data_IF_451594870704
#
_entry.id   IF_451594870704
#
_cell.length_a   1.000
_cell.length_b   1.000
_cell.length_c   1.000
_cell.angle_alpha   90.00
_cell.angle_beta   90.00
_cell.angle_gamma   90.00
#
_symmetry.space_group_name_H-M   'P 1'
#
loop_
_entity.id
_entity.type
_entity.pdbx_description
1 polymer ?
#
# COMPACT_ATOMS: atom_id res chain seq x y z
N UNK A 1 -26.89 23.70 20.60
CA UNK A 1 -25.77 22.18 20.40
C UNK A 1 -24.94 23.32 18.95
N UNK A 2 -23.63 23.09 19.20
CA UNK A 2 -23.27 23.69 18.23
C UNK A 2 -22.39 22.66 17.15
N UNK A 3 -23.31 22.04 15.72
CA UNK A 3 -22.51 21.07 15.06
C UNK A 3 -21.42 21.69 14.30
N UNK A 4 -20.22 20.82 14.81
CA UNK A 4 -19.20 21.09 14.12
C UNK A 4 -18.82 20.23 12.92
N UNK A 5 -18.93 20.77 11.41
CA UNK A 5 -18.70 20.01 10.33
C UNK A 5 -17.13 20.08 9.86
N UNK A 6 -16.55 19.21 9.74
CA UNK A 6 -15.19 18.95 9.30
C UNK A 6 -14.99 19.60 7.75
N UNK A 7 -13.83 20.28 7.95
CA UNK A 7 -14.35 21.30 6.26
C UNK A 7 -13.99 20.06 5.15
N UNK A 8 -14.38 19.90 4.22
CA UNK A 8 -14.26 19.45 2.88
C UNK A 8 -12.95 19.86 2.10
N UNK A 9 -11.64 19.05 2.18
CA UNK A 9 -10.55 18.81 1.76
C UNK A 9 -10.50 18.32 0.57
N UNK A 10 -10.27 18.76 -0.57
CA UNK A 10 -10.07 18.78 -1.96
C UNK A 10 -9.10 17.35 -1.84
N UNK A 11 -9.11 16.47 -1.86
CA UNK A 11 -7.99 14.79 -1.77
C UNK A 11 -7.49 15.02 -3.67
N UNK A 12 -6.08 14.63 -3.46
CA UNK A 12 -5.85 14.74 -4.99
C UNK A 12 -6.19 13.32 -5.62
N UNK A 13 -7.37 13.96 -6.45
CA UNK A 13 -7.10 12.77 -7.63
C UNK A 13 -6.49 12.70 -8.58
N UNK A 14 -5.77 11.35 -8.55
CA UNK A 14 -4.67 10.63 -9.97
C UNK A 14 -5.58 11.13 -11.21
N UNK A 15 -5.08 11.29 -12.05
CA UNK A 15 -5.47 11.83 -13.42
C UNK A 15 -5.20 10.71 -14.53
N UNK A 16 -3.54 9.89 -14.20
CA UNK A 16 -3.24 9.05 -14.91
C UNK A 16 -2.30 7.87 -14.37
N UNK A 17 -2.36 6.93 -14.81
CA UNK A 17 -1.85 5.46 -14.33
C UNK A 17 -0.51 5.64 -13.69
N UNK A 18 -0.59 4.98 -12.43
CA UNK A 18 0.81 5.78 -11.71
C UNK A 18 0.84 7.01 -10.69
N UNK A 19 0.19 7.47 -10.88
CA UNK A 19 -0.01 9.12 -10.42
C UNK A 19 -0.12 8.97 -8.67
N UNK A 20 -0.54 7.91 -8.45
CA UNK A 20 -0.63 7.69 -6.53
C UNK A 20 -0.25 5.97 -6.87
N UNK A 21 0.27 5.64 -5.87
CA UNK A 21 0.40 4.09 -5.42
C UNK A 21 0.13 3.68 -4.08
N UNK A 22 -0.68 2.94 -3.92
CA UNK A 22 -0.40 2.99 -2.36
C UNK A 22 -0.01 1.79 -2.01
N UNK A 23 0.87 1.66 -1.06
CA UNK A 23 1.87 0.41 -0.59
C UNK A 23 1.23 -0.19 0.81
N UNK A 24 1.24 -1.24 0.70
CA UNK A 24 0.64 -1.72 2.07
C UNK A 24 1.20 -3.10 2.61
N UNK A 25 2.02 -3.28 3.74
CA UNK A 25 2.41 -5.03 4.04
C UNK A 25 1.51 -5.29 4.72
N UNK A 26 0.88 -6.91 4.69
CA UNK A 26 -0.18 -7.60 5.27
C UNK A 26 0.72 -8.79 5.97
N UNK A 27 0.65 -8.78 7.30
CA UNK A 27 1.06 -9.64 8.39
C UNK A 27 1.47 -9.11 9.48
N UNK A 28 2.16 -10.55 9.93
CA UNK A 28 2.28 -12.00 9.90
C UNK A 28 1.46 -12.35 9.71
N UNK A 29 1.56 -13.47 8.79
CA UNK A 29 1.43 -14.99 8.66
C UNK A 29 1.89 -16.18 9.23
N UNK A 30 1.81 -17.64 9.64
CA UNK A 30 2.27 -18.63 9.82
C UNK A 30 3.52 -18.77 8.51
N UNK A 31 4.42 -18.58 8.24
CA UNK A 31 5.32 -18.93 7.47
C UNK A 31 5.33 -20.20 6.61
N UNK A 32 5.58 -19.84 5.58
CA UNK A 32 5.58 -21.11 4.56
C UNK A 32 7.08 -21.98 4.90
N UNK A 33 7.43 -23.30 3.87
CA UNK A 33 8.52 -23.37 3.93
C UNK A 33 9.66 -22.73 3.58
N UNK A 34 9.57 -21.70 3.28
CA UNK A 34 10.58 -20.45 2.25
C UNK A 34 11.08 -19.60 3.86
N UNK A 35 9.93 -19.41 4.34
CA UNK A 35 10.10 -18.51 5.45
C UNK A 35 9.16 -17.21 5.51
N UNK A 36 8.53 -17.17 4.30
CA UNK A 36 7.74 -16.23 3.49
C UNK A 36 6.44 -16.02 4.89
N UNK A 37 6.25 -14.33 5.49
CA UNK A 37 5.37 -14.53 6.11
C UNK A 37 4.84 -12.98 5.68
N UNK A 38 5.25 -12.36 5.05
CA UNK A 38 4.61 -11.42 4.81
C UNK A 38 4.20 -11.08 3.10
N UNK A 39 2.89 -10.02 3.05
CA UNK A 39 2.64 -9.64 1.37
C UNK A 39 3.01 -8.24 1.37
N UNK A 40 3.66 -7.83 -0.05
CA UNK A 40 3.93 -6.37 -0.19
C UNK A 40 2.75 -6.28 -1.20
N UNK A 41 1.67 -5.41 -1.22
CA UNK A 41 1.00 -5.03 -2.19
C UNK A 41 0.88 -3.78 -2.40
N UNK A 42 0.76 -3.83 -3.89
CA UNK A 42 1.13 -2.27 -4.54
C UNK A 42 0.22 -2.01 -5.30
N UNK A 43 -0.81 -1.03 -5.11
CA UNK A 43 -1.99 -0.93 -5.97
C UNK A 43 -1.71 0.53 -6.71
N UNK A 44 -2.19 0.47 -8.16
CA UNK A 44 -2.59 2.54 -8.37
C UNK A 44 -3.85 2.43 -7.73
N UNK A 45 -3.43 3.95 -7.24
CA UNK A 45 -4.95 4.32 -7.46
C UNK A 45 -5.92 5.03 -8.10
N UNK A 46 -5.73 5.24 -8.95
CA UNK A 46 -6.38 5.81 -10.19
C UNK A 46 -7.58 4.23 -10.95
N UNK A 47 -6.30 3.43 -11.31
CA UNK A 47 -7.11 1.79 -11.86
C UNK A 47 -7.61 1.08 -11.14
N UNK A 48 -6.88 1.05 -9.89
CA UNK A 48 -6.93 0.02 -9.07
C UNK A 48 -6.57 -1.11 -9.30
N UNK A 49 -5.66 -0.90 -10.38
CA UNK A 49 -4.44 -2.50 -10.60
C UNK A 49 -3.55 -2.74 -9.66
N UNK A 50 -3.69 -3.65 -8.93
CA UNK A 50 -2.35 -4.29 -7.64
C UNK A 50 -1.59 -5.67 -8.14
N UNK A 51 -0.66 -5.47 -7.80
CA UNK A 51 0.47 -6.65 -7.70
C UNK A 51 0.44 -6.81 -6.01
N UNK A 52 1.23 -8.09 -6.38
CA UNK A 52 1.01 -8.61 -5.26
C UNK A 52 2.90 -9.24 -4.79
N UNK A 53 3.50 -9.24 -3.67
CA UNK A 53 4.91 -10.01 -3.90
C UNK A 53 4.51 -10.35 -2.33
N UNK A 54 5.44 -11.69 -2.07
CA UNK A 54 5.49 -12.21 -1.01
C UNK A 54 6.87 -11.88 -0.16
N UNK A 55 6.91 -11.98 1.20
CA UNK A 55 7.88 -11.44 1.82
C UNK A 55 8.50 -11.95 2.73
N UNK A 56 9.86 -12.09 3.20
CA UNK A 56 10.14 -12.87 4.17
C UNK A 56 10.23 -11.62 5.14
N UNK A 57 10.76 -10.64 5.24
CA UNK A 57 10.43 -9.84 6.04
C UNK A 57 10.11 -8.18 5.50
N UNK A 58 9.61 -7.58 6.79
CA UNK A 58 9.28 -6.39 6.36
C UNK A 58 9.94 -4.76 6.14
N UNK A 59 10.56 -5.02 6.03
CA UNK A 59 11.68 -3.90 5.92
C UNK A 59 11.95 -3.44 4.25
N UNK A 60 12.13 -1.64 4.70
CA UNK A 60 13.07 -1.18 3.19
C UNK A 60 14.13 -1.67 3.10
N UNK A 61 14.84 -2.46 2.46
CA UNK A 61 16.26 -2.73 2.25
C UNK A 61 16.69 -1.48 0.91
N UNK A 62 17.87 -0.95 1.13
CA UNK A 62 18.18 0.25 0.59
C UNK A 62 19.26 -0.34 -0.53
N UNK A 63 18.86 -0.82 -1.77
CA UNK A 63 19.40 -1.11 -2.96
C UNK A 63 19.56 0.18 -3.79
N UNK A 64 20.82 0.74 -4.09
CA UNK A 64 21.16 1.93 -4.11
C UNK A 64 21.92 1.07 -5.71
N UNK A 65 20.58 1.42 -6.91
CA UNK A 65 20.82 1.24 -7.96
C UNK A 65 21.88 2.35 -8.66
#
# INVERSE_FOLDING_TARGET
TKTYKAPLRLTDTPKHFNDKIALHIIGPFIPDELGHRYILSIQDCLTKYAVSCSLIEANAELSII
#
